data_IF_283091760617
#
_entry.id   IF_283091760617
#
_cell.length_a   1.000
_cell.length_b   1.000
_cell.length_c   1.000
_cell.angle_alpha   90.00
_cell.angle_beta   90.00
_cell.angle_gamma   90.00
#
_symmetry.space_group_name_H-M   'P 1'
#
loop_
_entity.id
_entity.type
_entity.pdbx_description
1 polymer ?
#
# COMPACT_ATOMS: atom_id res chain seq x y z
N UNK A 1 -11.70 -11.00 14.13
CA UNK A 1 -11.92 -9.50 13.46
C UNK A 1 -10.03 -9.45 12.62
N UNK A 2 -10.10 -10.44 11.84
CA UNK A 2 -8.61 -10.10 11.11
C UNK A 2 -8.79 -9.78 9.72
N UNK A 3 -9.98 -9.80 8.84
CA UNK A 3 -9.73 -9.50 7.28
C UNK A 3 -10.62 -7.93 7.14
N UNK A 4 -11.33 -7.55 7.66
CA UNK A 4 -11.95 -6.37 7.73
C UNK A 4 -10.36 -5.35 7.60
N UNK A 5 -9.88 -5.66 8.91
CA UNK A 5 -8.79 -4.77 9.57
C UNK A 5 -7.15 -5.15 8.23
N UNK A 6 -6.92 -5.85 8.32
CA UNK A 6 -6.16 -6.51 6.92
C UNK A 6 -6.75 -5.77 5.34
N UNK A 7 -7.42 -6.20 5.40
CA UNK A 7 -8.61 -5.11 3.78
C UNK A 7 -8.39 -3.48 3.97
N UNK A 8 -8.81 -3.18 5.01
CA UNK A 8 -8.46 -1.48 5.61
C UNK A 8 -7.25 -1.34 5.63
N UNK A 9 -5.95 -1.62 5.74
CA UNK A 9 -4.70 -1.31 6.49
C UNK A 9 -4.11 -1.86 4.74
N UNK A 10 -4.66 -2.51 3.73
CA UNK A 10 -4.05 -2.39 2.53
C UNK A 10 -5.00 -1.57 1.56
N UNK A 11 -6.27 -1.07 1.77
CA UNK A 11 -6.58 0.03 1.49
C UNK A 11 -6.25 1.16 1.44
N UNK A 12 -5.63 1.50 3.22
CA UNK A 12 -5.60 2.49 3.75
C UNK A 12 -4.05 3.02 3.18
N UNK A 13 -3.10 2.07 3.15
CA UNK A 13 -1.93 2.28 2.42
C UNK A 13 -1.80 2.54 0.94
N UNK A 14 -2.85 2.07 0.17
CA UNK A 14 -2.84 2.75 -1.29
C UNK A 14 -3.61 4.08 -1.25
N UNK A 15 -4.66 4.66 0.01
CA UNK A 15 -5.33 5.54 0.07
C UNK A 15 -4.39 6.20 0.22
N UNK A 16 -3.13 6.18 1.14
CA UNK A 16 -2.45 7.79 1.86
C UNK A 16 -1.55 7.45 0.76
N UNK A 17 -0.72 6.81 0.12
CA UNK A 17 -0.07 6.72 -1.48
C UNK A 17 -0.49 7.76 -2.26
N UNK A 18 -1.41 7.20 -2.71
CA UNK A 18 -2.58 8.47 -3.64
C UNK A 18 -2.20 9.65 -2.83
N UNK A 19 -2.86 10.19 -1.84
CA UNK A 19 -3.02 11.28 -1.05
C UNK A 19 -1.88 12.09 -0.87
N UNK A 20 -0.32 11.52 -0.95
CA UNK A 20 0.62 11.89 -0.68
C UNK A 20 0.72 12.58 -2.22
N UNK A 21 1.07 11.33 -3.57
CA UNK A 21 1.07 11.87 -4.76
C UNK A 21 0.40 13.02 -4.94
N UNK A 22 -1.21 13.20 -5.02
CA UNK A 22 -1.90 14.35 -5.24
C UNK A 22 -1.43 15.61 -4.52
N UNK A 23 -1.00 15.74 -3.22
CA UNK A 23 -0.96 16.93 -2.37
C UNK A 23 0.38 16.75 -3.10
N UNK A 24 1.64 16.00 -3.40
CA UNK A 24 3.04 16.77 -4.16
C UNK A 24 2.85 17.01 -5.46
N UNK A 25 1.76 16.48 -6.11
CA UNK A 25 1.38 17.39 -8.05
C UNK A 25 0.68 18.61 -7.38
N UNK A 26 -0.25 18.90 -6.10
CA UNK A 26 -0.91 19.91 -6.34
C UNK A 26 -0.08 21.26 -5.51
N UNK A 27 1.34 20.53 -5.02
CA UNK A 27 2.19 21.71 -4.26
C UNK A 27 3.19 21.51 -4.47
N UNK A 28 3.74 21.10 -6.16
CA UNK A 28 4.94 21.19 -6.84
C UNK A 28 6.10 20.52 -6.08
N UNK A 29 5.63 19.74 -4.86
CA UNK A 29 6.56 19.05 -4.22
C UNK A 29 6.87 17.15 -4.73
N UNK A 30 7.93 17.50 -5.38
CA UNK A 30 8.32 15.85 -6.08
C UNK A 30 8.95 14.95 -5.01
N UNK A 31 9.35 15.55 -3.70
CA UNK A 31 9.40 14.15 -2.94
C UNK A 31 8.05 13.93 -2.01
N UNK A 32 7.24 14.53 -2.15
CA UNK A 32 6.04 13.77 -1.71
C UNK A 32 5.07 12.58 -2.56
N UNK A 33 5.45 13.37 -3.92
CA UNK A 33 5.05 12.23 -5.17
C UNK A 33 5.95 11.00 -5.09
N UNK A 34 7.33 10.90 -5.07
CA UNK A 34 8.24 10.25 -4.92
C UNK A 34 8.06 9.29 -3.73
N UNK A 35 8.21 10.04 -2.47
CA UNK A 35 7.23 9.20 -1.19
C UNK A 35 6.22 8.20 -1.59
N UNK A 36 5.32 9.06 -1.98
CA UNK A 36 3.76 8.15 -2.56
C UNK A 36 3.86 7.38 -3.26
N UNK A 37 4.62 6.93 -4.23
CA UNK A 37 4.68 5.84 -5.51
C UNK A 37 5.63 4.91 -4.41
N UNK A 38 6.75 5.36 -3.81
CA UNK A 38 7.71 4.41 -3.31
C UNK A 38 6.91 3.51 -2.18
N UNK A 39 5.72 4.09 -1.52
CA UNK A 39 4.55 3.26 -0.69
C UNK A 39 3.49 2.37 -1.33
N UNK A 40 3.67 3.34 -2.27
CA UNK A 40 2.35 2.15 -3.12
C UNK A 40 2.99 0.79 -3.93
N UNK A 41 4.39 0.90 -3.98
CA UNK A 41 5.28 -0.05 -4.38
C UNK A 41 5.32 -1.18 -3.72
N UNK A 42 6.09 -0.77 -1.85
CA UNK A 42 5.89 -1.26 -1.12
C UNK A 42 4.95 -2.28 -0.49
N UNK A 43 3.62 -1.24 -0.78
CA UNK A 43 2.75 -1.92 -0.19
C UNK A 43 2.60 -3.13 -0.95
N UNK A 44 1.92 -2.52 -2.52
CA UNK A 44 1.85 -4.17 -3.35
C UNK A 44 2.72 -4.89 -3.15
N UNK A 45 4.10 -4.95 -3.26
CA UNK A 45 5.04 -6.09 -3.23
C UNK A 45 4.76 -7.20 -1.61
N UNK A 46 4.93 -6.08 -0.29
CA UNK A 46 4.16 -6.59 0.84
C UNK A 46 2.38 -7.72 0.65
N UNK A 47 2.29 -6.79 -0.33
CA UNK A 47 0.91 -7.47 -0.73
C UNK A 47 0.59 -8.91 -1.57
N UNK A 48 1.71 -9.08 -2.97
CA UNK A 48 1.87 -10.00 -3.44
C UNK A 48 2.59 -10.99 -2.55
N UNK A 49 3.45 -10.74 -1.49
CA UNK A 49 4.30 -11.55 -0.37
C UNK A 49 3.64 -11.97 0.69
N UNK A 50 2.55 -11.01 0.83
CA UNK A 50 1.69 -11.89 1.64
C UNK A 50 0.31 -12.70 1.20
N UNK A 51 0.04 -12.33 0.04
CA UNK A 51 -0.87 -13.27 -1.09
C UNK A 51 -0.21 -14.45 -1.05
N UNK A 52 0.88 -14.67 -1.36
CA UNK A 52 1.86 -15.61 -1.84
C UNK A 52 2.07 -16.43 -0.58
N UNK A 53 2.68 -15.53 0.71
CA UNK A 53 3.10 -16.57 1.92
C UNK A 53 1.31 -17.39 2.43
N UNK A 54 0.35 -16.42 2.21
CA UNK A 54 -1.31 -17.02 2.47
C UNK A 54 -1.39 -18.27 1.91
N UNK A 55 -1.58 -18.04 0.83
CA UNK A 55 -1.49 -18.81 -0.19
C UNK A 55 -1.23 -20.56 -0.28
N UNK A 56 0.43 -20.19 0.56
CA UNK A 56 1.17 -21.25 0.48
C UNK A 56 1.11 -21.55 2.36
N UNK A 57 0.54 -21.15 3.07
CA UNK A 57 0.92 -21.38 4.50
C UNK A 57 -0.62 -21.74 5.15
N UNK A 58 -1.78 -21.40 4.22
CA UNK A 58 -3.27 -21.69 4.73
C UNK A 58 -3.53 -23.09 4.61
N UNK A 59 -2.42 -23.77 4.09
CA UNK A 59 -2.53 -25.31 3.69
C UNK A 59 -2.30 -26.62 4.25
N UNK A 60 -1.89 -26.08 5.91
CA UNK A 60 -1.44 -27.15 6.97
C UNK A 60 -2.13 -26.59 8.27
#
# INVERSE_FOLDING_TARGET
MGELTDKISAAGNKVVGNVKEAIGKATDNEKLVAEGEAQQLKGTAQDVKGSVKGALGDDI
#
